data_IF_929497065689
#
_entry.id   IF_929497065689
#
_cell.length_a   1.000
_cell.length_b   1.000
_cell.length_c   1.000
_cell.angle_alpha   90.00
_cell.angle_beta   90.00
_cell.angle_gamma   90.00
#
_symmetry.space_group_name_H-M   'P 1'
#
loop_
_entity.id
_entity.type
_entity.pdbx_description
1 polymer ?
#
# COMPACT_ATOMS: atom_id res chain seq x y z
N UNK A 1 -22.78 17.38 0.27
CA UNK A 1 -22.08 16.62 0.38
C UNK A 1 -20.75 17.28 0.28
N UNK A 2 -20.22 17.18 1.48
CA UNK A 2 -18.87 17.51 1.50
C UNK A 2 -17.84 16.93 0.39
N UNK A 3 -16.46 17.34 -0.06
CA UNK A 3 -15.99 16.60 -0.66
C UNK A 3 -14.99 15.77 -0.06
N UNK A 4 -15.27 14.00 -0.48
CA UNK A 4 -14.67 13.16 -0.36
C UNK A 4 -13.19 13.21 -0.26
N UNK A 5 -12.33 13.22 1.05
CA UNK A 5 -10.59 13.27 0.81
C UNK A 5 -10.48 11.69 1.26
N UNK A 6 -10.11 11.00 0.08
CA UNK A 6 -9.42 9.91 0.63
C UNK A 6 -8.74 9.54 2.10
N UNK A 7 -7.84 10.12 2.07
CA UNK A 7 -6.80 10.19 3.07
C UNK A 7 -8.04 10.24 4.56
N UNK A 8 -8.52 11.41 4.70
CA UNK A 8 -8.91 11.29 5.96
C UNK A 8 -10.09 10.20 6.27
N UNK A 9 -10.54 9.84 5.22
CA UNK A 9 -11.78 8.36 5.71
C UNK A 9 -11.11 7.53 5.60
N UNK A 10 -9.77 7.28 4.95
CA UNK A 10 -9.40 6.16 5.00
C UNK A 10 -8.64 5.89 6.51
N UNK A 11 -8.02 7.29 7.11
CA UNK A 11 -7.90 7.10 8.67
C UNK A 11 -8.23 6.76 9.37
N UNK A 12 -9.86 8.00 9.21
CA UNK A 12 -10.78 7.47 10.16
C UNK A 12 -11.34 6.11 10.72
N UNK A 13 -10.98 5.32 9.75
CA UNK A 13 -11.78 4.33 9.73
C UNK A 13 -10.90 3.17 9.86
N UNK A 14 -9.42 3.25 9.65
CA UNK A 14 -8.81 2.60 10.53
C UNK A 14 -8.05 2.90 11.80
N UNK A 15 -8.39 4.34 12.15
CA UNK A 15 -8.48 4.35 14.03
C UNK A 15 -9.51 3.56 14.41
N UNK A 16 -10.89 3.82 13.78
CA UNK A 16 -11.90 3.10 14.50
C UNK A 16 -12.24 1.43 14.67
N UNK A 17 -11.13 0.64 13.88
CA UNK A 17 -11.19 -0.53 12.71
C UNK A 17 -10.32 -1.36 14.08
N UNK A 18 -9.10 -0.30 14.80
CA UNK A 18 -8.28 -0.69 15.02
C UNK A 18 -7.39 0.39 16.17
N UNK A 19 -8.36 0.57 17.22
CA UNK A 19 -8.09 2.13 18.25
C UNK A 19 -6.77 1.96 18.78
N UNK A 20 -6.44 0.71 19.71
CA UNK A 20 -5.56 0.48 20.41
C UNK A 20 -4.00 -0.12 19.94
N UNK A 21 -4.00 -0.86 18.91
CA UNK A 21 -2.98 -0.87 17.74
C UNK A 21 -3.26 -1.55 16.54
N UNK A 22 -2.01 -0.89 15.69
CA UNK A 22 -2.22 -1.55 14.44
C UNK A 22 -1.65 -3.08 14.56
N UNK A 23 -1.96 -3.95 15.62
CA UNK A 23 -1.76 -5.29 15.31
C UNK A 23 -2.83 -6.12 14.92
N UNK A 24 -2.86 -6.66 13.88
CA UNK A 24 -4.52 -7.35 13.18
C UNK A 24 -4.02 -8.45 13.82
N UNK A 25 -3.08 -8.98 14.80
CA UNK A 25 -3.04 -10.39 15.68
C UNK A 25 -3.37 -11.54 14.20
N UNK A 26 -2.71 -10.98 13.50
CA UNK A 26 -2.36 -11.77 12.13
C UNK A 26 -1.15 -12.98 12.73
N UNK A 27 -1.83 -14.14 12.67
CA UNK A 27 -0.81 -15.69 12.92
C UNK A 27 -0.57 -16.42 11.63
N UNK A 28 -1.85 -16.30 11.11
CA UNK A 28 -1.86 -17.42 10.23
C UNK A 28 -2.82 -17.75 9.08
N UNK A 29 -3.33 -18.35 8.53
CA UNK A 29 -4.77 -19.15 7.67
C UNK A 29 -5.01 -20.04 8.37
N UNK A 30 -6.36 -20.07 8.68
CA UNK A 30 -7.68 -20.77 9.37
C UNK A 30 -8.05 -21.68 8.40
N UNK A 31 -7.81 -23.06 8.47
CA UNK A 31 -8.51 -24.19 7.71
C UNK A 31 -10.03 -24.19 8.42
N UNK A 32 -10.39 -24.55 7.38
CA UNK A 32 -11.78 -25.23 8.21
C UNK A 32 -11.40 -26.53 9.42
N UNK A 33 -10.09 -27.50 9.22
CA UNK A 33 -10.11 -28.39 9.93
C UNK A 33 -9.21 -27.77 11.16
N UNK A 34 -9.46 -26.80 11.11
CA UNK A 34 -9.33 -25.74 12.97
C UNK A 34 -7.98 -25.64 13.01
N UNK A 35 -7.16 -25.82 12.02
CA UNK A 35 -5.64 -26.11 11.64
C UNK A 35 -5.30 -24.41 11.46
N UNK A 36 -4.29 -23.80 11.76
CA UNK A 36 -3.73 -22.28 11.27
C UNK A 36 -2.44 -22.72 10.54
N UNK A 37 -2.00 -22.37 9.80
CA UNK A 37 -1.15 -22.43 8.70
C UNK A 37 -0.01 -20.87 9.13
N UNK A 38 0.73 -21.10 9.80
CA UNK A 38 1.35 -19.72 9.92
C UNK A 38 2.07 -18.95 9.00
N UNK A 39 2.18 -17.90 9.18
CA UNK A 39 2.89 -17.01 8.29
C UNK A 39 4.55 -17.02 8.16
N UNK A 40 5.51 -16.94 7.28
CA UNK A 40 6.83 -16.32 7.24
C UNK A 40 6.33 -14.82 7.26
N UNK A 41 7.45 -14.20 7.19
CA UNK A 41 7.93 -12.93 7.42
C UNK A 41 8.05 -12.29 5.54
N UNK A 42 8.07 -13.53 4.79
CA UNK A 42 8.15 -12.57 3.45
C UNK A 42 7.75 -11.76 2.71
N UNK A 43 8.56 -10.71 2.10
CA UNK A 43 7.45 -9.80 1.78
C UNK A 43 6.59 -9.32 0.60
N UNK A 44 6.68 -10.82 0.10
CA UNK A 44 5.63 -11.17 -1.31
C UNK A 44 4.45 -11.36 -0.62
N UNK A 45 4.33 -12.51 0.46
CA UNK A 45 3.15 -12.91 1.20
C UNK A 45 2.38 -11.57 2.31
N UNK A 46 3.42 -10.82 2.97
CA UNK A 46 2.95 -9.85 4.11
C UNK A 46 1.96 -8.05 2.61
N UNK A 47 2.87 -8.15 1.57
CA UNK A 47 2.05 -7.54 0.47
C UNK A 47 0.62 -7.73 0.99
N UNK A 48 0.69 -8.83 -0.03
CA UNK A 48 -0.56 -9.38 -0.13
C UNK A 48 -1.68 -9.17 0.97
N UNK A 49 -1.42 -9.75 2.13
CA UNK A 49 -1.75 -9.51 2.99
C UNK A 49 -2.48 -8.30 3.79
N UNK A 50 -1.35 -6.97 3.35
CA UNK A 50 -2.03 -6.09 3.99
C UNK A 50 -3.09 -5.13 2.49
N UNK A 51 -3.16 -5.85 1.28
CA UNK A 51 -3.80 -5.37 0.29
C UNK A 51 -5.35 -6.23 1.02
N UNK A 52 -5.51 -7.13 1.64
CA UNK A 52 -6.41 -8.27 1.97
C UNK A 52 -6.80 -7.03 3.05
N UNK A 53 -6.50 -6.46 4.21
CA UNK A 53 -6.91 -5.62 4.85
C UNK A 53 -7.08 -4.43 4.66
N UNK A 54 -6.69 -4.19 3.79
CA UNK A 54 -7.09 -2.69 3.26
C UNK A 54 -8.86 -2.47 2.56
N UNK A 55 -8.91 -3.64 1.93
CA UNK A 55 -10.19 -4.21 1.35
C UNK A 55 -11.45 -3.58 1.83
N UNK A 56 -11.42 -4.17 3.26
CA UNK A 56 -12.91 -3.82 3.73
C UNK A 56 -13.18 -2.27 4.20
N UNK A 57 -11.84 -1.53 4.67
CA UNK A 57 -11.76 -0.56 4.75
C UNK A 57 -12.16 0.13 3.66
N UNK A 58 -11.16 0.10 2.18
CA UNK A 58 -12.02 1.04 0.59
C UNK A 58 -12.83 0.58 0.54
N UNK A 59 -13.80 -0.56 0.43
CA UNK A 59 -15.58 -1.09 0.50
C UNK A 59 -16.41 0.11 1.59
N UNK A 60 -15.58 -0.15 2.48
CA UNK A 60 -16.64 0.40 3.58
C UNK A 60 -16.79 2.36 3.09
N UNK A 61 -15.16 2.78 2.61
CA UNK A 61 -15.43 4.49 2.32
C UNK A 61 -16.56 3.99 0.92
N UNK A 62 -16.12 3.04 -0.10
CA UNK A 62 -17.02 3.13 -1.39
C UNK A 62 -18.68 3.38 -0.59
N UNK A 63 -19.21 2.79 0.25
CA UNK A 63 -20.79 2.74 0.61
C UNK A 63 -21.03 3.67 1.12
N UNK A 64 -20.40 4.41 1.85
CA UNK A 64 -20.37 5.77 2.74
C UNK A 64 -20.40 7.16 1.81
N UNK A 65 -20.07 6.53 0.29
CA UNK A 65 -19.81 7.74 -0.28
C UNK A 65 -20.84 7.41 -2.12
N UNK A 66 -21.08 6.18 -1.74
CA UNK A 66 -22.37 6.03 -3.37
C UNK A 66 -21.40 5.55 -4.37
N UNK A 67 -19.83 5.15 -4.12
CA UNK A 67 -19.03 5.02 -5.04
C UNK A 67 -19.09 3.71 -5.42
N UNK A 68 -18.59 3.10 -6.81
CA UNK A 68 -17.97 2.10 -7.19
C UNK A 68 -16.82 1.37 -6.70
N UNK A 69 -16.70 0.29 -6.04
CA UNK A 69 -15.45 -0.27 -5.49
C UNK A 69 -14.75 -1.23 -6.52
N UNK A 70 -14.09 -0.91 -7.70
CA UNK A 70 -13.45 -2.43 -8.21
C UNK A 70 -11.70 -2.33 -8.48
N UNK A 71 -11.73 -4.13 -8.29
CA UNK A 71 -10.79 -4.79 -8.00
C UNK A 71 -9.90 -4.87 -9.57
N UNK A 72 -8.41 -4.64 -9.56
CA UNK A 72 -8.26 -4.59 -10.72
C UNK A 72 -7.74 -6.01 -10.95
N UNK A 73 -7.25 -6.77 -12.37
CA UNK A 73 -6.78 -7.71 -12.47
C UNK A 73 -5.66 -7.77 -12.48
N UNK A 74 -5.06 -9.52 -11.80
CA UNK A 74 -3.32 -9.63 -11.53
C UNK A 74 -2.59 -8.83 -12.64
N UNK A 75 -1.66 -8.09 -11.98
CA UNK A 75 -0.33 -7.34 -13.29
C UNK A 75 -1.00 -5.76 -13.51
N UNK A 76 -2.18 -6.16 -13.17
CA UNK A 76 -2.59 -4.09 -13.71
C UNK A 76 -2.98 -3.36 -12.39
N UNK A 77 -2.45 -1.56 -12.72
CA UNK A 77 -2.37 -1.14 -11.63
C UNK A 77 -4.27 -0.21 -11.68
N UNK A 78 -4.83 0.37 -10.55
CA UNK A 78 -4.32 0.16 -9.13
C UNK A 78 -4.79 -0.81 -8.57
N UNK A 79 -4.54 -1.73 -7.06
CA UNK A 79 -4.98 -2.24 -6.71
C UNK A 79 -7.11 -2.18 -6.59
N UNK A 80 -7.22 -1.12 -5.92
CA UNK A 80 -8.37 -0.73 -5.96
C UNK A 80 -8.88 0.86 -6.72
N UNK A 81 -9.97 0.93 -7.62
CA UNK A 81 -10.45 1.67 -8.02
C UNK A 81 -11.99 2.32 -7.82
N UNK A 82 -12.07 3.49 -6.92
CA UNK A 82 -13.06 4.03 -6.49
C UNK A 82 -13.54 4.79 -7.81
N UNK A 83 -14.67 5.44 -7.87
CA UNK A 83 -15.62 6.10 -8.74
C UNK A 83 -16.92 6.26 -9.01
N UNK A 84 -17.68 7.32 -9.37
CA UNK A 84 -18.80 7.60 -9.87
C UNK A 84 -18.96 7.41 -11.15
N UNK A 85 -20.35 6.05 -11.83
CA UNK A 85 -20.33 6.24 -12.98
C UNK A 85 -20.65 7.55 -13.57
N UNK A 86 -21.55 8.82 -12.84
CA UNK A 86 -21.92 9.98 -13.52
C UNK A 86 -20.72 10.61 -13.43
N UNK A 87 -19.65 10.54 -13.24
CA UNK A 87 -19.03 11.16 -13.22
C UNK A 87 -17.34 10.40 -13.43
N UNK A 88 -16.82 9.81 -14.95
CA UNK A 88 -16.09 9.16 -15.59
C UNK A 88 -14.46 9.35 -15.65
N UNK A 89 -14.44 10.98 -15.46
CA UNK A 89 -12.88 11.30 -15.66
C UNK A 89 -12.60 11.69 -13.78
N UNK A 90 -13.14 11.04 -13.14
CA UNK A 90 -12.78 11.68 -11.40
C UNK A 90 -12.45 10.05 -10.64
N UNK A 91 -11.94 9.23 -11.74
CA UNK A 91 -11.53 8.00 -10.64
C UNK A 91 -10.56 8.28 -9.65
N UNK A 92 -10.71 7.56 -8.59
CA UNK A 92 -9.37 7.57 -7.68
C UNK A 92 -9.05 6.00 -7.78
N UNK A 93 -7.45 5.94 -7.68
CA UNK A 93 -6.69 5.22 -7.71
C UNK A 93 -6.32 5.03 -6.59
N UNK A 94 -6.11 3.69 -5.96
CA UNK A 94 -5.62 3.30 -4.67
C UNK A 94 -4.57 2.12 -4.47
N UNK A 95 -3.77 2.49 -4.18
CA UNK A 95 -2.32 1.65 -4.18
C UNK A 95 -1.79 1.15 -3.07
N UNK A 96 -2.00 -0.03 -2.43
CA UNK A 96 -0.88 -0.96 -1.34
C UNK A 96 0.54 -1.15 -1.46
N UNK A 97 1.08 -0.70 -0.75
CA UNK A 97 2.67 -0.45 -0.63
C UNK A 97 3.13 -1.09 0.80
N UNK A 98 4.01 -1.80 0.71
CA UNK A 98 4.62 -2.05 2.10
C UNK A 98 6.18 -2.40 1.89
N UNK A 99 6.98 -2.03 2.60
CA UNK A 99 8.01 -2.15 3.06
C UNK A 99 8.80 -2.24 4.52
N UNK A 100 10.19 -2.81 4.99
CA UNK A 100 10.21 -3.20 6.01
C UNK A 100 11.22 -2.59 6.50
N UNK A 101 11.34 -2.42 8.12
CA UNK A 101 12.85 -1.79 8.27
C UNK A 101 13.43 -2.79 8.42
N UNK A 102 14.89 -1.66 8.48
CA UNK A 102 15.91 -2.78 8.75
C UNK A 102 16.99 -1.67 9.55
N UNK A 103 17.64 -2.22 10.12
CA UNK A 103 18.69 -1.65 10.97
C UNK A 103 20.39 -1.47 11.25
N UNK A 104 20.99 -0.60 11.27
CA UNK A 104 22.29 -0.54 11.68
C UNK A 104 22.82 -1.33 13.14
N UNK A 105 24.20 -1.19 12.85
CA UNK A 105 24.72 -1.95 14.39
C UNK A 105 24.53 -1.20 15.40
N UNK A 106 23.94 0.07 15.70
CA UNK A 106 23.76 0.77 16.98
C UNK A 106 22.21 0.58 16.61
N UNK A 107 21.71 -0.07 16.44
CA UNK A 107 20.37 0.20 16.48
C UNK A 107 19.71 0.72 15.73
N UNK A 108 20.29 1.98 15.22
CA UNK A 108 19.18 3.09 14.36
C UNK A 108 18.86 2.47 13.00
N UNK A 109 17.33 2.87 12.77
CA UNK A 109 16.68 2.60 11.53
C UNK A 109 17.93 3.11 10.51
N UNK A 110 17.79 2.18 8.48
CA UNK A 110 18.32 2.32 8.10
C UNK A 110 17.52 2.91 6.99
N UNK A 111 17.69 4.03 6.16
CA UNK A 111 16.49 4.45 4.99
C UNK A 111 16.29 3.41 4.17
N UNK A 112 14.73 3.51 4.33
CA UNK A 112 13.45 2.42 3.60
C UNK A 112 13.32 3.44 2.50
N UNK A 113 12.25 2.93 1.77
CA UNK A 113 12.12 3.74 0.33
C UNK A 113 10.91 2.76 -0.34
N UNK A 114 9.75 2.36 -1.02
CA UNK A 114 8.92 2.15 -1.60
C UNK A 114 9.16 2.07 -2.81
N UNK A 115 8.21 0.90 -4.40
CA UNK A 115 8.65 0.79 -5.77
C UNK A 115 7.23 1.50 -5.65
N UNK A 116 6.79 2.57 -6.70
CA UNK A 116 5.72 2.91 -6.83
C UNK A 116 4.85 2.73 -8.00
N UNK A 117 5.24 1.47 -8.74
CA UNK A 117 4.84 1.05 -10.02
C UNK A 117 5.88 1.47 -11.27
N UNK A 118 5.46 1.26 -12.07
CA UNK A 118 6.25 1.03 -12.97
C UNK A 118 6.07 2.06 -14.49
N UNK A 119 6.93 3.08 -14.45
CA UNK A 119 7.00 4.61 -15.45
C UNK A 119 6.85 3.93 -16.63
N UNK A 120 7.17 2.90 -17.12
CA UNK A 120 7.25 2.03 -18.37
C UNK A 120 5.85 1.96 -19.01
N UNK A 121 4.94 1.89 -18.05
CA UNK A 121 3.21 1.23 -18.11
C UNK A 121 2.12 2.19 -18.26
N UNK A 122 1.12 2.38 -17.67
CA UNK A 122 0.08 3.58 -17.33
C UNK A 122 0.62 5.02 -17.60
N UNK A 123 2.09 5.47 -16.98
CA UNK A 123 2.21 6.68 -16.98
C UNK A 123 2.59 7.12 -18.34
N UNK A 124 3.08 6.19 -19.45
CA UNK A 124 3.32 6.39 -21.06
C UNK A 124 2.73 6.34 -21.90
N UNK A 125 2.07 5.31 -21.59
CA UNK A 125 0.67 4.47 -22.81
C UNK A 125 -0.61 4.36 -21.86
N UNK A 126 -1.11 5.32 -21.76
CA UNK A 126 -1.77 5.87 -20.92
C UNK A 126 -3.02 4.70 -21.02
N UNK A 127 -3.03 3.33 -21.25
CA UNK A 127 -3.86 2.00 -21.44
C UNK A 127 -3.21 0.81 -20.68
N UNK A 128 -2.07 0.48 -20.89
CA UNK A 128 -1.05 -0.39 -20.70
C UNK A 128 -0.99 -0.82 -19.46
N UNK A 129 -1.66 -2.14 -18.27
CA UNK A 129 -1.57 -2.48 -17.60
C UNK A 129 -2.03 -1.67 -16.59
N UNK A 130 -3.31 -0.89 -16.87
CA UNK A 130 -4.27 -0.46 -15.67
C UNK A 130 -5.73 -0.87 -15.90
N UNK A 131 -6.18 -0.35 -15.06
CA UNK A 131 -8.02 -1.05 -15.32
C UNK A 131 -8.23 0.15 -16.07
N UNK A 132 -8.39 1.16 -16.13
CA UNK A 132 -8.80 2.26 -16.79
C UNK A 132 -7.99 3.17 -17.71
N UNK A 133 -8.66 4.06 -18.46
CA UNK A 133 -7.39 4.76 -19.34
C UNK A 133 -6.86 5.88 -17.97
N UNK A 134 -5.36 6.24 -18.12
CA UNK A 134 -4.75 7.10 -17.08
C UNK A 134 -5.69 8.23 -16.95
N UNK A 135 -5.79 8.52 -17.58
CA UNK A 135 -6.27 9.91 -17.87
C UNK A 135 -7.72 10.28 -17.42
N UNK A 136 -8.60 8.92 -16.66
CA UNK A 136 -9.58 8.95 -15.97
C UNK A 136 -9.34 8.93 -14.88
N UNK A 137 -8.30 8.76 -14.45
CA UNK A 137 -7.98 9.05 -12.92
C UNK A 137 -7.43 10.23 -12.53
N UNK A 138 -8.58 10.84 -11.57
CA UNK A 138 -7.59 12.08 -11.09
C UNK A 138 -7.23 11.78 -9.82
N UNK A 139 -6.94 10.79 -8.87
CA UNK A 139 -6.42 11.06 -7.84
C UNK A 139 -5.66 9.62 -7.75
N UNK A 140 -4.50 9.58 -7.42
CA UNK A 140 -3.48 8.46 -7.17
C UNK A 140 -2.89 8.62 -5.96
N UNK A 141 -3.44 7.58 -4.81
CA UNK A 141 -3.19 7.61 -3.42
C UNK A 141 -2.44 6.15 -3.21
N UNK A 142 -1.38 6.09 -2.00
CA UNK A 142 -1.13 5.13 -2.22
C UNK A 142 -0.90 5.03 -0.41
N UNK A 143 -1.64 3.67 0.05
CA UNK A 143 -1.34 3.11 1.37
C UNK A 143 0.03 2.68 1.49
N UNK A 144 0.56 2.98 2.34
CA UNK A 144 2.05 2.78 2.32
C UNK A 144 2.43 1.87 4.10
N UNK A 145 2.65 1.29 4.43
CA UNK A 145 2.65 -0.14 5.44
C UNK A 145 4.36 0.08 6.07
N UNK A 146 4.71 0.24 6.77
CA UNK A 146 6.12 -0.19 7.54
C UNK A 146 6.11 -1.18 8.96
N UNK A 147 6.75 -2.28 8.34
CA UNK A 147 6.50 -2.88 9.67
C UNK A 147 8.13 -2.96 9.83
N UNK A 148 8.58 -3.81 10.84
CA UNK A 148 9.60 -5.11 11.09
C UNK A 148 9.18 -6.08 11.03
N UNK A 149 10.08 -7.53 10.04
CA UNK A 149 10.21 -8.51 10.52
C UNK A 149 10.38 -9.00 11.59
N UNK A 150 9.31 -10.26 11.89
CA UNK A 150 9.46 -10.94 13.07
C UNK A 150 10.57 -12.02 12.87
N UNK A 151 11.88 -12.25 13.29
CA UNK A 151 12.63 -13.24 12.95
C UNK A 151 12.42 -14.42 13.40
N UNK A 152 11.56 -14.67 14.40
CA UNK A 152 10.96 -16.35 15.19
C UNK A 152 9.96 -16.84 13.75
N UNK A 153 9.48 -16.08 12.94
CA UNK A 153 8.46 -16.53 11.78
C UNK A 153 9.13 -16.50 10.92
N UNK A 154 10.25 -17.34 10.30
CA UNK A 154 10.79 -17.24 9.11
C UNK A 154 10.16 -18.75 8.04
N UNK A 155 8.95 -19.83 8.96
CA UNK A 155 8.42 -20.96 7.52
C UNK A 155 7.30 -20.77 8.32
N UNK A 156 6.78 -21.66 7.42
CA UNK A 156 5.32 -22.23 7.31
C UNK A 156 5.35 -23.23 8.37
N UNK A 157 4.44 -23.34 9.74
CA UNK A 157 4.31 -24.12 10.12
C UNK A 157 2.67 -24.55 10.34
N UNK A 158 1.95 -25.75 10.48
CA UNK A 158 0.95 -26.54 10.85
C UNK A 158 0.52 -26.23 12.27
N UNK A 159 -0.14 -25.66 13.06
CA UNK A 159 -0.78 -25.64 14.29
C UNK A 159 -1.95 -25.48 14.66
N UNK A 160 -2.67 -25.95 15.62
CA UNK A 160 -3.90 -26.30 16.62
C UNK A 160 -4.66 -24.70 16.51
N UNK A 161 -5.72 -23.93 15.72
CA UNK A 161 -6.49 -22.88 16.38
C UNK A 161 -6.96 -22.65 18.02
N UNK A 162 -6.68 -23.44 18.80
CA UNK A 162 -6.33 -23.20 19.80
C UNK A 162 -5.36 -22.86 20.49
N UNK A 163 -3.81 -22.69 19.64
CA UNK A 163 -2.60 -22.12 20.23
C UNK A 163 -2.51 -20.48 19.70
N UNK A 164 -3.53 -20.47 18.84
CA UNK A 164 -3.14 -18.96 17.83
C UNK A 164 -3.19 -17.97 18.66
N UNK A 165 -3.74 -17.93 20.06
CA UNK A 165 -3.22 -16.71 21.26
C UNK A 165 -1.90 -16.71 21.48
N UNK A 166 -1.00 -17.23 21.02
CA UNK A 166 0.27 -18.16 21.67
C UNK A 166 0.96 -18.01 20.49
N UNK A 167 0.59 -17.77 19.17
CA UNK A 167 1.53 -17.22 17.74
C UNK A 167 1.62 -16.46 17.77
N UNK A 168 2.97 -16.24 17.14
CA UNK A 168 3.61 -14.64 17.07
C UNK A 168 3.19 -14.36 15.44
N UNK A 169 3.20 -13.14 15.44
CA UNK A 169 2.70 -12.85 14.23
C UNK A 169 3.91 -12.05 13.21
N UNK A 170 4.02 -12.66 12.17
CA UNK A 170 5.18 -12.72 11.41
C UNK A 170 5.60 -11.15 11.24
N UNK A 171 5.02 -9.65 11.75
CA UNK A 171 5.40 -8.82 11.23
C UNK A 171 4.88 -8.25 12.64
N UNK A 172 6.14 -7.11 13.14
CA UNK A 172 5.41 -6.22 14.50
C UNK A 172 5.95 -4.63 14.10
N UNK A 173 5.95 -4.11 15.26
CA UNK A 173 5.51 -2.92 14.59
C UNK A 173 5.35 -2.04 13.45
N UNK A 174 4.37 -2.35 13.21
CA UNK A 174 3.90 -1.88 11.98
C UNK A 174 3.44 0.01 12.41
N UNK A 175 3.67 0.66 11.16
CA UNK A 175 3.29 2.06 11.14
C UNK A 175 2.95 2.15 9.75
N UNK A 176 1.77 3.22 9.42
CA UNK A 176 1.70 3.27 7.68
C UNK A 176 0.82 4.74 7.57
N UNK A 177 1.43 5.08 6.13
CA UNK A 177 0.69 6.33 5.89
C UNK A 177 -0.26 6.00 4.74
N UNK A 178 -1.08 7.43 4.48
CA UNK A 178 -1.58 7.66 3.10
C UNK A 178 -1.84 9.42 2.65
N UNK A 179 -0.95 8.90 1.71
CA UNK A 179 -0.25 10.07 0.83
C UNK A 179 -1.01 9.45 -0.86
N UNK A 180 -1.21 11.05 -1.64
CA UNK A 180 -0.28 10.84 -2.88
C UNK A 180 0.88 10.75 -3.47
N UNK A 181 0.69 9.86 -4.94
CA UNK A 181 1.55 9.33 -5.38
C UNK A 181 3.05 9.83 -5.59
N UNK A 182 2.66 11.05 -5.67
CA UNK A 182 3.61 12.48 -6.73
C UNK A 182 4.62 12.72 -5.41
N UNK A 183 3.76 13.02 -4.32
CA UNK A 183 3.95 13.53 -2.94
C UNK A 183 5.00 12.88 -2.48
N UNK A 184 5.43 11.61 -2.61
CA UNK A 184 6.76 10.81 -1.80
C UNK A 184 7.08 10.08 -3.06
N UNK A 185 7.13 9.99 -4.13
CA UNK A 185 7.65 9.56 -5.26
C UNK A 185 9.09 10.39 -5.27
N UNK A 186 10.47 9.91 -5.83
CA UNK A 186 11.91 10.69 -6.07
C UNK A 186 12.01 10.93 -7.50
N UNK A 187 13.46 11.05 -8.07
CA UNK A 187 13.55 11.45 -9.59
C UNK A 187 14.19 10.36 -9.77
N UNK A 188 14.61 8.79 -8.65
CA UNK A 188 15.23 7.66 -9.26
C UNK A 188 14.67 7.02 -9.48
N UNK A 189 14.99 5.32 -10.12
CA UNK A 189 14.21 4.35 -10.01
C UNK A 189 14.07 3.37 -8.92
N UNK A 190 13.60 2.94 -8.16
CA UNK A 190 13.15 2.28 -7.12
C UNK A 190 13.92 0.84 -7.19
N UNK A 191 14.06 0.56 -7.94
CA UNK A 191 14.90 -1.15 -8.46
C UNK A 191 15.71 -0.98 -9.80
N UNK A 192 16.84 -1.52 -9.75
CA UNK A 192 18.39 -1.84 -11.00
C UNK A 192 17.63 -2.42 -11.81
N UNK A 193 16.65 -3.60 -11.83
CA UNK A 193 16.30 -4.29 -12.99
C UNK A 193 14.97 -4.39 -13.19
N UNK A 194 13.83 -3.54 -13.03
CA UNK A 194 12.43 -3.31 -13.24
C UNK A 194 12.18 -1.49 -13.08
N UNK A 195 11.60 -1.66 -14.17
CA UNK A 195 11.32 0.38 -14.44
C UNK A 195 10.32 0.72 -13.61
N UNK A 196 10.75 0.67 -12.24
CA UNK A 196 9.58 1.20 -11.43
C UNK A 196 9.90 2.49 -10.72
N UNK A 197 8.99 3.43 -10.58
CA UNK A 197 9.63 4.67 -9.73
C UNK A 197 9.54 4.31 -8.19
N UNK A 198 10.69 5.00 -7.64
CA UNK A 198 11.02 4.78 -6.58
C UNK A 198 10.08 5.86 -5.81
N UNK A 199 10.12 5.87 -4.50
CA UNK A 199 9.98 6.97 -3.60
C UNK A 199 11.32 7.43 -3.47
N UNK A 200 10.90 8.59 -2.46
CA UNK A 200 11.86 9.04 -1.50
C UNK A 200 12.54 8.04 -0.81
N UNK A 201 13.57 8.48 -0.38
CA UNK A 201 14.19 7.68 1.02
C UNK A 201 14.28 8.52 2.23
N UNK A 202 13.97 7.53 3.17
CA UNK A 202 14.25 7.90 4.48
C UNK A 202 14.09 7.37 5.42
N UNK A 203 14.76 7.73 6.93
CA UNK A 203 14.51 6.64 7.97
C UNK A 203 13.42 7.18 8.99
N UNK A 204 12.76 7.92 8.48
CA UNK A 204 11.38 8.66 9.25
C UNK A 204 10.16 8.28 8.61
N UNK A 205 9.17 8.03 8.59
CA UNK A 205 7.68 7.77 8.04
C UNK A 205 7.34 8.83 7.75
N UNK A 206 7.36 10.10 8.99
CA UNK A 206 7.03 11.39 8.80
C UNK A 206 7.12 12.32 7.36
N UNK A 207 8.04 11.73 7.19
CA UNK A 207 8.49 12.02 5.63
C UNK A 207 7.14 11.71 4.29
N UNK A 208 6.83 10.63 4.66
CA UNK A 208 6.12 9.62 3.72
C UNK A 208 4.53 10.55 4.29
N UNK A 209 4.24 10.68 5.56
CA UNK A 209 3.15 11.15 5.93
C UNK A 209 2.79 12.59 5.53
N UNK A 210 3.89 13.52 5.65
CA UNK A 210 3.96 15.02 5.28
C UNK A 210 4.13 15.09 3.62
N UNK A 211 4.63 13.82 3.12
CA UNK A 211 4.20 14.11 1.35
C UNK A 211 6.19 15.29 1.29
N UNK A 212 7.08 14.65 1.48
CA UNK A 212 8.16 15.61 1.58
C UNK A 212 9.11 15.34 0.26
N UNK A 213 8.32 14.95 -1.06
CA UNK A 213 8.96 14.68 -2.37
C UNK A 213 9.25 16.07 -2.96
N UNK A 214 9.94 15.60 -4.00
CA UNK A 214 11.02 17.05 -4.72
C UNK A 214 9.58 17.68 -6.09
N UNK A 215 8.66 16.59 -6.09
CA UNK A 215 7.45 17.48 -7.03
C UNK A 215 6.45 17.97 -6.49
N UNK A 216 6.29 19.39 -7.23
CA UNK A 216 5.18 20.45 -6.46
C UNK A 216 3.92 19.84 -7.07
N UNK A 217 3.81 18.92 -8.03
CA UNK A 217 2.12 19.05 -8.57
C UNK A 217 2.23 17.33 -9.52
N UNK A 218 0.89 17.10 -9.48
CA UNK A 218 1.03 15.49 -10.43
C UNK A 218 1.39 15.70 -11.68
N UNK A 219 1.25 17.01 -12.17
CA UNK A 219 1.89 17.02 -13.78
C UNK A 219 3.30 17.46 -13.48
N UNK A 220 4.15 17.68 -12.57
CA UNK A 220 5.69 17.71 -12.61
C UNK A 220 6.20 16.28 -12.57
N UNK A 221 4.93 15.74 -11.68
CA UNK A 221 5.71 14.13 -11.48
C UNK A 221 5.67 13.51 -12.60
N UNK A 222 4.28 13.38 -13.54
CA UNK A 222 3.90 12.61 -15.02
C UNK A 222 4.75 13.25 -15.62
N UNK A 223 4.99 14.65 -16.05
CA UNK A 223 6.15 14.81 -17.38
C UNK A 223 7.77 14.24 -16.96
N UNK A 224 8.21 14.28 -16.16
CA UNK A 224 9.48 14.15 -15.75
C UNK A 224 9.01 12.79 -15.74
N UNK A 225 8.43 11.79 -15.23
CA UNK A 225 8.48 10.04 -15.48
C UNK A 225 8.31 9.56 -17.25
N UNK A 226 7.24 9.96 -17.62
CA UNK A 226 6.96 9.79 -19.24
C UNK A 226 8.84 10.01 -19.51
N UNK A 227 9.18 11.10 -19.57
CA UNK A 227 10.29 11.60 -20.32
C UNK A 227 11.88 10.89 -19.57
N UNK A 228 11.72 10.29 -18.61
CA UNK A 228 12.88 8.86 -17.65
C UNK A 228 13.55 8.51 -18.40
N UNK A 229 14.46 8.41 -18.95
CA UNK A 229 15.37 7.35 -19.80
C UNK A 229 14.93 7.00 -20.66
#
# INVERSE_FOLDING_TARGET
>A
MSLMDFRDEFSIRMKRKYPNTFDWGLVGILTKQSQVYTLSYDSKILSGIFEIFCEPIVREIAQDFQLILEKTKQNAYPDFTLHDPRQPGKKIAVEVKSTYRSFNIDGSIKPFSYTLGSYRSYIRDGKKSILYPYEEYKEHWIVGFLYERNPECKETEIRQVIEASSLKSPFINIEYFVQEKYKIASKTQGSGNTTNIGSIKSNNISDFINGNGPFRSHDEFNKFWKEYG
#
